data_IF_776229621572
#
_entry.id   IF_776229621572
#
_cell.length_a   1.000
_cell.length_b   1.000
_cell.length_c   1.000
_cell.angle_alpha   90.00
_cell.angle_beta   90.00
_cell.angle_gamma   90.00
#
_symmetry.space_group_name_H-M   'P 1'
#
loop_
_entity.id
_entity.type
_entity.pdbx_description
1 polymer ?
#
# COMPACT_ATOMS: atom_id res chain seq x y z
N UNK A 1 -59.11 3.33 -15.46
CA UNK A 1 -58.74 1.84 -16.62
C UNK A 1 -57.88 3.02 -17.83
N UNK A 2 -56.94 1.86 -18.09
CA UNK A 2 -56.16 1.67 -19.58
C UNK A 2 -55.00 0.81 -19.04
N UNK A 3 -55.20 -0.55 -19.10
CA UNK A 3 -54.19 -1.82 -18.83
C UNK A 3 -53.55 -1.32 -20.28
N UNK A 4 -52.50 -1.55 -20.10
CA UNK A 4 -51.25 -2.07 -20.96
C UNK A 4 -50.01 -2.60 -20.86
N UNK A 5 -50.21 -3.71 -21.40
CA UNK A 5 -49.70 -5.13 -21.45
C UNK A 5 -48.15 -5.07 -20.81
N UNK A 6 -47.84 -5.76 -20.06
CA UNK A 6 -46.89 -6.57 -19.88
C UNK A 6 -46.46 -7.99 -21.31
N UNK A 7 -44.96 -7.16 -21.68
CA UNK A 7 -44.74 -8.30 -22.49
C UNK A 7 -43.38 -9.27 -21.88
N UNK A 8 -43.24 -10.13 -21.68
CA UNK A 8 -42.35 -10.47 -20.50
C UNK A 8 -41.08 -10.64 -21.66
N UNK A 9 -40.05 -10.55 -21.69
CA UNK A 9 -38.92 -11.16 -22.20
C UNK A 9 -38.20 -12.42 -21.90
N UNK A 10 -38.63 -13.46 -22.12
CA UNK A 10 -37.53 -14.82 -21.84
C UNK A 10 -36.50 -15.21 -21.60
N UNK A 11 -36.48 -15.83 -20.56
CA UNK A 11 -35.28 -16.02 -19.62
C UNK A 11 -34.06 -16.46 -20.75
N UNK A 12 -32.70 -15.67 -20.73
CA UNK A 12 -31.77 -16.16 -21.05
C UNK A 12 -30.77 -16.91 -20.25
N UNK A 13 -30.95 -18.03 -20.58
CA UNK A 13 -30.15 -19.53 -20.03
C UNK A 13 -28.81 -19.35 -20.12
N UNK A 14 -28.38 -19.46 -18.67
CA UNK A 14 -27.42 -19.47 -18.30
C UNK A 14 -26.42 -20.33 -18.56
N UNK A 15 -25.38 -20.32 -19.67
CA UNK A 15 -24.73 -21.79 -20.32
C UNK A 15 -23.26 -22.35 -19.23
N UNK A 16 -23.40 -23.46 -18.63
CA UNK A 16 -22.35 -23.60 -17.75
C UNK A 16 -21.18 -24.07 -18.18
N UNK A 17 -19.95 -23.40 -17.37
CA UNK A 17 -18.70 -23.40 -18.00
C UNK A 17 -18.49 -25.07 -18.05
N UNK A 18 -18.07 -25.42 -19.34
CA UNK A 18 -17.24 -26.79 -19.77
C UNK A 18 -15.78 -26.30 -19.59
N UNK A 19 -15.12 -26.93 -18.86
CA UNK A 19 -13.59 -26.88 -18.84
C UNK A 19 -13.07 -27.63 -20.09
N UNK A 20 -12.15 -27.04 -20.78
CA UNK A 20 -11.32 -27.61 -21.97
C UNK A 20 -9.98 -27.08 -21.82
N UNK A 21 -8.88 -27.40 -21.07
CA UNK A 21 -7.96 -28.05 -21.32
C UNK A 21 -7.20 -27.32 -22.50
N UNK A 22 -5.58 -26.84 -21.89
CA UNK A 22 -5.07 -26.58 -22.29
C UNK A 22 -4.62 -27.04 -23.99
N UNK A 23 -4.19 -25.76 -24.45
CA UNK A 23 -3.66 -26.11 -26.13
C UNK A 23 -2.87 -25.22 -25.60
N UNK A 24 -1.33 -25.61 -25.43
CA UNK A 24 -0.20 -24.64 -25.67
C UNK A 24 0.16 -24.70 -27.33
N UNK A 25 -0.84 -23.80 -28.09
CA UNK A 25 -0.07 -22.92 -29.06
C UNK A 25 0.86 -22.17 -29.41
N UNK A 26 1.61 -22.96 -29.58
CA UNK A 26 2.79 -22.52 -29.71
C UNK A 26 2.62 -21.90 -31.27
N UNK A 27 2.78 -20.85 -31.17
CA UNK A 27 2.35 -19.97 -32.63
C UNK A 27 1.03 -18.59 -31.84
N UNK A 28 2.06 -17.54 -31.71
CA UNK A 28 2.52 -16.56 -32.06
C UNK A 28 3.00 -15.96 -31.14
N UNK A 29 4.54 -15.85 -31.50
CA UNK A 29 6.26 -15.13 -30.98
C UNK A 29 6.35 -14.43 -32.27
N UNK A 30 4.91 -13.98 -33.35
CA UNK A 30 5.32 -12.56 -33.79
C UNK A 30 5.22 -11.87 -32.84
N UNK A 31 5.78 -11.65 -32.24
CA UNK A 31 6.35 -10.22 -31.25
C UNK A 31 6.48 -9.13 -31.91
N UNK A 32 5.31 -8.69 -33.22
CA UNK A 32 5.82 -7.82 -34.09
C UNK A 32 6.76 -6.75 -33.20
N UNK A 33 7.86 -6.79 -33.67
CA UNK A 33 8.42 -5.40 -33.46
C UNK A 33 8.09 -4.23 -34.07
N UNK A 34 6.64 -3.99 -33.82
CA UNK A 34 6.69 -2.27 -33.80
C UNK A 34 7.57 -1.24 -33.28
N UNK A 35 8.41 -0.71 -34.50
CA UNK A 35 9.56 -0.11 -34.09
C UNK A 35 8.16 0.97 -33.05
N UNK A 36 8.40 1.57 -31.71
CA UNK A 36 7.92 2.17 -31.17
C UNK A 36 9.15 3.39 -31.68
N UNK A 37 8.16 4.13 -32.47
CA UNK A 37 9.08 5.44 -32.95
C UNK A 37 8.80 6.40 -31.39
N UNK A 38 9.69 6.64 -31.14
CA UNK A 38 9.12 8.02 -29.49
C UNK A 38 8.94 9.26 -30.32
N UNK A 39 7.47 9.25 -30.06
CA UNK A 39 7.00 10.52 -30.73
C UNK A 39 7.09 11.67 -29.86
N UNK A 40 7.28 13.12 -30.50
CA UNK A 40 7.46 14.01 -29.81
C UNK A 40 6.10 14.79 -29.59
N UNK A 41 6.01 15.84 -28.88
CA UNK A 41 4.89 16.52 -28.72
C UNK A 41 4.98 17.99 -29.05
N UNK A 42 4.13 18.69 -30.17
CA UNK A 42 3.88 19.89 -30.27
C UNK A 42 3.90 20.54 -29.29
N UNK A 43 4.67 21.97 -29.26
CA UNK A 43 4.38 22.69 -27.80
C UNK A 43 3.46 23.74 -27.75
N UNK A 44 3.05 24.23 -29.25
CA UNK A 44 2.02 25.06 -29.88
C UNK A 44 0.24 24.28 -29.59
N UNK A 45 0.53 23.45 -30.51
CA UNK A 45 -1.13 22.57 -31.14
C UNK A 45 -1.01 21.45 -30.30
N UNK A 46 -0.26 21.14 -29.35
CA UNK A 46 -0.28 19.52 -28.52
C UNK A 46 -0.31 18.41 -29.27
N UNK A 47 -0.37 17.89 -30.52
CA UNK A 47 -0.40 17.11 -31.90
C UNK A 47 0.89 16.50 -31.55
N UNK A 48 1.15 15.25 -31.89
CA UNK A 48 1.92 13.98 -31.83
C UNK A 48 2.68 14.43 -32.84
N UNK A 49 4.10 14.65 -32.86
CA UNK A 49 5.07 14.39 -33.87
C UNK A 49 5.38 13.47 -34.34
N UNK A 50 5.40 12.98 -35.54
CA UNK A 50 6.43 11.74 -35.56
C UNK A 50 7.73 11.54 -36.27
N UNK A 51 8.87 10.86 -36.22
CA UNK A 51 10.14 11.09 -36.50
C UNK A 51 10.13 11.65 -38.26
N UNK A 52 10.73 12.29 -38.61
CA UNK A 52 11.35 13.15 -39.92
C UNK A 52 9.94 14.11 -40.14
N UNK A 53 9.38 14.65 -39.31
CA UNK A 53 8.12 15.51 -39.28
C UNK A 53 8.48 17.04 -38.33
N UNK A 54 8.34 18.38 -38.82
CA UNK A 54 8.03 19.44 -37.55
C UNK A 54 9.18 20.26 -38.10
N UNK A 55 9.74 21.51 -36.95
CA UNK A 55 10.63 22.05 -36.81
C UNK A 55 10.69 22.74 -35.55
N UNK A 56 11.93 22.24 -35.49
CA UNK A 56 12.80 23.10 -34.30
C UNK A 56 12.83 24.03 -34.05
N UNK A 57 12.60 25.12 -33.41
CA UNK A 57 12.86 26.40 -33.06
C UNK A 57 13.67 26.64 -31.61
N UNK A 58 14.86 27.21 -31.55
CA UNK A 58 15.11 27.84 -30.01
C UNK A 58 15.20 29.19 -29.70
N UNK A 59 14.28 29.55 -28.66
CA UNK A 59 14.44 30.66 -28.69
C UNK A 59 15.92 31.16 -27.83
N UNK A 60 16.43 32.60 -27.65
CA UNK A 60 17.61 33.42 -26.64
C UNK A 60 17.66 32.44 -25.62
N UNK A 61 16.72 32.73 -24.92
CA UNK A 61 16.66 31.97 -23.59
C UNK A 61 16.82 30.36 -23.19
N UNK A 62 17.86 29.69 -24.92
CA UNK A 62 17.83 28.06 -24.68
C UNK A 62 16.79 27.46 -24.95
N UNK A 63 15.27 27.76 -24.86
CA UNK A 63 14.44 27.22 -24.76
C UNK A 63 13.88 26.82 -25.91
N UNK A 64 14.05 25.00 -26.27
CA UNK A 64 13.11 24.42 -27.67
C UNK A 64 11.56 24.21 -27.57
N UNK A 65 11.48 24.58 -28.59
CA UNK A 65 9.76 24.73 -29.32
C UNK A 65 10.05 23.92 -30.36
N UNK A 66 9.19 22.52 -30.56
CA UNK A 66 9.15 21.79 -31.45
C UNK A 66 7.46 22.17 -32.29
N UNK A 67 7.24 22.09 -33.64
CA UNK A 67 6.32 22.89 -34.07
C UNK A 67 6.05 21.59 -34.96
N UNK A 68 4.90 21.30 -35.48
CA UNK A 68 4.24 20.19 -36.12
C UNK A 68 4.16 20.53 -37.53
N UNK A 69 4.02 21.90 -37.72
CA UNK A 69 3.59 22.77 -39.28
C UNK A 69 4.42 23.79 -38.93
N UNK A 70 4.00 24.66 -40.34
CA UNK A 70 4.74 26.02 -40.63
C UNK A 70 3.90 27.18 -39.72
N UNK A 71 2.45 26.58 -39.86
CA UNK A 71 1.07 27.38 -39.52
C UNK A 71 1.64 27.91 -37.88
N UNK A 72 1.96 26.75 -36.74
CA UNK A 72 2.30 26.73 -35.40
C UNK A 72 3.35 27.68 -35.50
N UNK A 73 4.61 27.52 -36.28
CA UNK A 73 5.79 28.32 -36.17
C UNK A 73 5.30 30.10 -36.49
N UNK A 74 4.40 29.78 -37.17
CA UNK A 74 3.85 31.48 -37.47
C UNK A 74 3.11 32.06 -36.76
N UNK A 75 2.10 31.14 -35.94
CA UNK A 75 1.53 31.70 -34.83
C UNK A 75 1.95 32.19 -33.69
N UNK A 76 3.48 31.44 -33.44
CA UNK A 76 4.19 31.69 -32.22
C UNK A 76 5.09 32.80 -32.37
N UNK A 77 5.38 33.36 -33.72
CA UNK A 77 6.24 34.09 -33.94
C UNK A 77 4.97 35.71 -34.15
N UNK A 78 3.81 35.49 -34.50
CA UNK A 78 2.57 36.53 -34.46
C UNK A 78 2.49 36.80 -32.65
N UNK A 79 2.80 35.57 -31.83
CA UNK A 79 2.79 35.83 -30.50
C UNK A 79 1.49 35.75 -29.95
N UNK A 80 0.74 34.76 -30.61
CA UNK A 80 -0.58 33.73 -30.22
C UNK A 80 -0.74 32.99 -29.45
N UNK A 81 -1.25 33.00 -28.34
CA UNK A 81 -1.84 32.19 -27.18
C UNK A 81 -2.85 31.21 -27.66
N UNK A 82 -2.35 30.29 -27.56
CA UNK A 82 -3.35 28.69 -28.14
C UNK A 82 -4.38 28.39 -27.15
N UNK A 83 -4.21 29.45 -26.05
CA UNK A 83 -5.01 29.00 -25.22
C UNK A 83 -6.60 29.79 -25.74
N UNK A 84 -6.39 30.49 -26.96
CA UNK A 84 -7.54 31.32 -27.16
C UNK A 84 -7.97 30.73 -28.51
N UNK A 85 -6.78 29.76 -29.28
CA UNK A 85 -7.41 29.19 -30.86
C UNK A 85 -8.01 27.79 -30.49
N UNK A 86 -9.22 27.63 -30.94
CA UNK A 86 -9.85 26.53 -30.81
C UNK A 86 -9.72 25.39 -31.25
N UNK A 87 -8.63 25.25 -31.95
CA UNK A 87 -8.46 23.71 -32.91
C UNK A 87 -7.03 23.28 -31.61
N UNK A 88 -6.21 24.05 -30.81
CA UNK A 88 -5.36 23.20 -30.41
C UNK A 88 -5.80 23.08 -29.02
N UNK A 89 -4.94 21.59 -28.62
CA UNK A 89 -5.22 20.87 -27.46
C UNK A 89 -5.26 21.34 -25.82
N UNK A 90 -4.71 22.42 -26.15
CA UNK A 90 -4.62 23.66 -25.04
C UNK A 90 -6.06 24.08 -24.78
N UNK A 91 -6.59 24.79 -26.00
CA UNK A 91 -8.02 25.17 -25.71
C UNK A 91 -8.80 24.31 -25.75
N UNK A 92 -8.89 23.02 -26.12
CA UNK A 92 -9.88 22.16 -26.08
C UNK A 92 -10.19 21.91 -24.58
N UNK A 93 -8.96 21.42 -23.64
CA UNK A 93 -8.37 21.20 -21.98
C UNK A 93 -9.40 22.20 -21.14
N UNK A 94 -8.78 23.63 -21.63
CA UNK A 94 -9.50 24.61 -20.95
C UNK A 94 -11.27 24.70 -20.75
N UNK A 95 -11.44 24.71 -22.44
CA UNK A 95 -13.27 24.67 -22.69
C UNK A 95 -14.09 23.67 -22.40
N UNK A 96 -12.71 22.27 -21.39
CA UNK A 96 -13.63 21.29 -21.13
C UNK A 96 -13.89 20.34 -21.92
N UNK A 97 -13.44 20.35 -22.96
CA UNK A 97 -13.74 19.18 -23.90
C UNK A 97 -13.44 17.89 -24.27
N UNK A 98 -12.35 17.86 -23.76
CA UNK A 98 -11.51 16.83 -24.15
C UNK A 98 -11.86 15.68 -22.34
N UNK A 99 -12.88 16.11 -21.69
CA UNK A 99 -13.14 15.78 -20.01
C UNK A 99 -13.48 14.48 -19.94
N UNK A 100 -13.78 13.46 -20.68
CA UNK A 100 -14.68 12.25 -20.89
C UNK A 100 -13.53 11.50 -20.79
N UNK A 101 -12.43 11.26 -21.31
CA UNK A 101 -11.03 10.24 -21.12
C UNK A 101 -10.31 10.68 -19.39
N UNK A 102 -10.27 12.27 -19.10
CA UNK A 102 -9.28 12.57 -18.04
C UNK A 102 -10.51 11.74 -16.32
N UNK A 103 -11.61 12.33 -17.09
CA UNK A 103 -12.66 11.65 -15.64
C UNK A 103 -12.69 10.14 -15.71
N UNK A 104 -13.01 9.13 -16.96
CA UNK A 104 -12.88 7.86 -16.90
C UNK A 104 -11.64 7.22 -16.12
N UNK A 105 -10.46 7.62 -16.98
CA UNK A 105 -8.97 7.48 -16.20
C UNK A 105 -8.77 7.79 -14.75
N UNK A 106 -9.45 9.02 -14.12
CA UNK A 106 -9.72 9.16 -12.26
C UNK A 106 -10.49 8.00 -11.68
N UNK A 107 -11.92 7.97 -12.55
CA UNK A 107 -12.87 7.08 -11.75
C UNK A 107 -12.02 5.67 -12.16
N UNK A 108 -11.38 5.08 -13.08
CA UNK A 108 -10.50 3.92 -12.72
C UNK A 108 -9.34 3.70 -11.67
N UNK A 109 -8.76 4.76 -10.89
CA UNK A 109 -7.61 5.39 -10.31
C UNK A 109 -8.90 5.18 -9.27
N UNK A 110 -9.14 4.09 -8.60
CA UNK A 110 -10.00 3.68 -7.25
C UNK A 110 -8.56 3.32 -6.26
N UNK A 111 -8.93 3.92 -5.26
CA UNK A 111 -7.24 3.33 -4.36
C UNK A 111 -7.64 2.11 -3.74
N UNK A 112 -6.03 1.66 -3.96
CA UNK A 112 -5.68 0.01 -3.92
C UNK A 112 -6.77 0.45 -1.89
N UNK A 113 -7.91 -0.37 -1.92
CA UNK A 113 -8.13 -0.96 -0.68
C UNK A 113 -6.89 -1.86 -0.31
N UNK A 114 -6.07 -1.81 1.01
CA UNK A 114 -5.47 -2.82 1.75
C UNK A 114 -6.50 -3.97 1.86
N UNK A 115 -6.38 -5.06 1.59
CA UNK A 115 -6.88 -6.36 2.08
C UNK A 115 -6.33 -6.85 2.93
N UNK A 116 -6.98 -6.37 4.54
CA UNK A 116 -6.40 -7.42 5.64
C UNK A 116 -6.35 -8.86 5.30
N UNK A 117 -5.34 -9.51 5.35
CA UNK A 117 -4.71 -10.64 6.00
C UNK A 117 -4.95 -11.26 7.05
N UNK A 118 -5.10 -12.29 7.16
CA UNK A 118 -5.48 -13.21 8.49
C UNK A 118 -3.94 -12.98 8.63
N UNK A 119 -3.11 -13.35 10.09
CA UNK A 119 -1.78 -13.47 10.47
C UNK A 119 -1.71 -15.15 11.26
N UNK A 120 -0.91 -15.64 11.00
CA UNK A 120 -0.59 -16.95 11.73
C UNK A 120 -0.51 -16.84 13.10
N UNK A 121 -1.96 -17.62 13.63
CA UNK A 121 -2.54 -17.29 15.10
C UNK A 121 -3.74 -16.83 15.19
N UNK A 122 -3.94 -15.65 14.73
CA UNK A 122 -5.45 -15.02 14.72
C UNK A 122 -6.37 -15.08 13.48
N UNK A 123 -7.34 -15.56 13.85
CA UNK A 123 -8.28 -15.39 12.23
C UNK A 123 -8.98 -13.65 12.17
N UNK A 124 -9.16 -13.30 10.85
CA UNK A 124 -9.61 -11.79 10.43
C UNK A 124 -10.43 -11.49 11.40
N UNK A 125 -11.44 -12.25 11.67
CA UNK A 125 -12.80 -12.04 12.90
C UNK A 125 -12.20 -11.32 14.70
N UNK A 126 -11.04 -12.28 15.03
CA UNK A 126 -10.38 -12.01 16.03
C UNK A 126 -9.87 -10.64 15.98
N UNK A 127 -8.84 -10.38 14.85
CA UNK A 127 -8.18 -9.01 14.58
C UNK A 127 -9.46 -7.86 14.28
N UNK A 128 -10.71 -8.33 13.96
CA UNK A 128 -11.07 -7.08 13.78
C UNK A 128 -12.22 -6.74 15.25
N UNK A 129 -12.32 -7.81 15.78
CA UNK A 129 -13.06 -7.69 17.10
C UNK A 129 -12.19 -6.91 18.04
N UNK A 130 -11.14 -6.87 18.22
CA UNK A 130 -9.96 -6.50 19.21
C UNK A 130 -9.59 -4.93 18.41
N UNK A 131 -9.68 -4.90 17.60
CA UNK A 131 -9.75 -3.63 16.73
C UNK A 131 -11.26 -2.68 16.95
N UNK A 132 -12.10 -3.06 16.83
CA UNK A 132 -13.45 -2.39 17.17
C UNK A 132 -13.68 -1.91 18.39
N UNK A 133 -13.12 -2.80 19.65
CA UNK A 133 -13.38 -2.23 21.00
C UNK A 133 -13.16 -1.18 21.29
N UNK A 134 -14.38 -1.11 22.12
CA UNK A 134 -14.08 0.98 22.82
C UNK A 134 -12.56 1.29 23.76
N UNK A 135 -11.97 2.00 23.52
CA UNK A 135 -11.08 2.23 24.34
C UNK A 135 -10.75 1.97 26.03
N UNK A 136 -11.83 2.45 26.25
CA UNK A 136 -12.30 2.39 27.51
C UNK A 136 -12.71 1.30 28.03
N UNK A 137 -12.78 -0.13 27.40
CA UNK A 137 -12.89 -1.54 27.89
C UNK A 137 -11.36 -2.24 27.60
N UNK A 138 -10.97 -1.21 26.48
CA UNK A 138 -9.51 -1.54 27.32
C UNK A 138 -8.24 -1.31 28.29
N UNK A 139 -8.88 0.37 28.43
CA UNK A 139 -8.16 0.50 30.06
C UNK A 139 -8.17 -0.37 31.29
N UNK A 140 -9.93 -0.75 31.10
CA UNK A 140 -10.37 -1.05 32.66
C UNK A 140 -10.18 -2.42 31.91
N UNK A 141 -9.94 -3.34 31.53
CA UNK A 141 -8.45 -4.94 31.11
C UNK A 141 -7.56 -5.47 31.46
N UNK A 142 -6.64 -3.68 31.26
CA UNK A 142 -5.62 -3.12 31.60
C UNK A 142 -5.25 -2.92 33.15
N UNK A 143 -6.17 -2.27 33.44
CA UNK A 143 -6.12 -1.92 34.84
C UNK A 143 -6.48 -3.34 35.92
N UNK A 144 -7.31 -3.83 35.36
CA UNK A 144 -7.63 -5.42 36.10
C UNK A 144 -6.64 -6.35 36.12
N UNK A 145 -6.14 -6.38 34.88
CA UNK A 145 -4.61 -7.63 34.65
C UNK A 145 -3.69 -6.48 35.85
N UNK A 146 -3.24 -5.29 35.68
CA UNK A 146 -2.38 -4.91 36.51
C UNK A 146 -2.45 -4.80 38.07
N UNK A 147 -3.70 -4.74 38.52
CA UNK A 147 -3.93 -4.76 40.23
C UNK A 147 -4.04 -6.83 40.53
N UNK A 148 -4.50 -7.81 39.44
CA UNK A 148 -4.04 -9.10 39.84
C UNK A 148 -2.39 -8.94 39.60
N UNK A 149 -1.37 -8.75 38.79
CA UNK A 149 -0.06 -8.76 38.86
C UNK A 149 0.63 -8.47 40.21
N UNK A 150 -0.03 -7.13 40.44
CA UNK A 150 0.47 -6.28 41.43
C UNK A 150 0.14 -7.26 42.93
N UNK A 151 -1.07 -8.00 42.76
CA UNK A 151 -1.33 -8.79 43.95
C UNK A 151 -0.58 -10.39 44.11
N UNK A 152 -0.43 -10.25 42.76
CA UNK A 152 0.76 -11.84 42.82
C UNK A 152 2.08 -11.57 43.10
N UNK A 153 2.45 -10.66 43.11
CA UNK A 153 3.56 -10.19 43.20
C UNK A 153 3.92 -9.65 44.40
N UNK A 154 3.17 -8.98 45.77
CA UNK A 154 2.87 -8.50 46.37
C UNK A 154 2.76 -10.16 47.52
N UNK A 155 1.48 -11.38 47.34
CA UNK A 155 1.78 -12.64 47.71
C UNK A 155 3.12 -13.11 47.53
N UNK A 156 3.71 -13.22 46.37
CA UNK A 156 5.44 -13.60 45.89
C UNK A 156 6.63 -13.15 46.98
N UNK A 157 6.10 -11.70 47.12
CA UNK A 157 7.10 -11.10 47.73
C UNK A 157 6.79 -11.64 49.78
N UNK A 158 5.88 -11.85 49.70
CA UNK A 158 5.47 -11.61 51.06
C UNK A 158 6.29 -13.38 51.93
N UNK A 159 6.23 -14.51 50.66
CA UNK A 159 6.14 -15.77 50.88
C UNK A 159 7.64 -15.97 50.55
N UNK A 160 8.41 -15.48 49.57
CA UNK A 160 9.76 -15.03 49.70
C UNK A 160 10.45 -14.42 51.03
N UNK A 161 9.91 -13.36 51.61
CA UNK A 161 10.37 -13.06 53.41
C UNK A 161 10.02 -14.11 54.44
N UNK A 162 9.18 -14.79 54.19
CA UNK A 162 8.74 -15.93 55.13
C UNK A 162 9.96 -16.63 55.13
N UNK A 163 9.86 -17.06 53.90
CA UNK A 163 11.57 -17.97 53.50
C UNK A 163 12.44 -17.77 53.80
N UNK A 164 13.10 -16.63 53.60
CA UNK A 164 14.43 -16.02 53.70
C UNK A 164 14.31 -16.15 55.25
N UNK A 165 13.19 -15.36 56.23
CA UNK A 165 13.32 -15.25 57.92
C UNK A 165 13.04 -17.07 58.20
N UNK A 166 12.95 -17.61 57.98
CA UNK A 166 12.99 -20.03 57.68
C UNK A 166 14.14 -20.01 57.70
N UNK A 167 14.97 -19.18 56.89
CA UNK A 167 16.44 -19.57 56.58
C UNK A 167 17.07 -18.79 57.17
N UNK A 168 16.68 -17.68 57.57
CA UNK A 168 17.69 -16.71 58.68
C UNK A 168 17.76 -17.66 60.02
N UNK A 169 16.49 -18.50 60.36
CA UNK A 169 16.58 -18.94 61.59
C UNK A 169 16.82 -20.30 61.90
N UNK A 170 17.30 -21.26 60.71
CA UNK A 170 17.70 -22.00 60.40
C UNK A 170 18.89 -21.75 60.43
N UNK A 171 19.65 -21.22 60.10
CA UNK A 171 21.61 -20.46 60.12
C UNK A 171 21.82 -19.89 61.39
N UNK A 172 20.84 -20.04 62.77
CA UNK A 172 21.22 -19.71 63.82
C UNK A 172 21.34 -20.72 64.63
N UNK A 173 20.90 -22.06 64.45
CA UNK A 173 20.97 -22.96 64.94
C UNK A 173 21.56 -24.48 65.00
N UNK A 174 23.48 -23.92 64.04
CA UNK A 174 24.04 -24.59 63.77
C UNK A 174 25.48 -24.79 64.36
N UNK A 175 25.80 -25.58 65.12
CA UNK A 175 26.93 -25.13 66.06
C UNK A 175 28.28 -25.06 65.42
N UNK A 176 29.02 -24.89 65.64
CA UNK A 176 30.80 -24.42 64.98
C UNK A 176 31.23 -25.78 65.12
N UNK A 177 31.76 -26.34 64.03
CA UNK A 177 32.74 -27.32 63.87
C UNK A 177 34.18 -26.73 62.99
N UNK A 178 35.03 -26.69 63.30
CA UNK A 178 36.03 -26.23 62.56
C UNK A 178 37.12 -27.01 61.81
N UNK A 179 37.81 -27.39 60.68
CA UNK A 179 39.02 -27.76 60.32
C UNK A 179 38.81 -29.11 59.03
N UNK A 180 39.08 -28.99 57.84
CA UNK A 180 40.39 -28.32 57.57
C UNK A 180 40.09 -27.98 55.54
N UNK A 181 40.67 -26.79 55.21
CA UNK A 181 40.88 -26.23 53.86
C UNK A 181 41.20 -27.63 53.20
N UNK A 182 41.04 -27.77 51.62
CA UNK A 182 41.33 -28.85 50.86
C UNK A 182 40.95 -27.95 49.01
N UNK A 183 42.14 -28.65 48.47
CA UNK A 183 42.25 -27.48 47.00
C UNK A 183 40.87 -28.22 45.96
N UNK A 184 40.82 -27.23 44.93
CA UNK A 184 40.45 -27.66 43.55
C UNK A 184 38.77 -26.38 43.62
N UNK A 185 38.77 -25.95 42.01
CA UNK A 185 39.68 -25.55 41.32
C UNK A 185 38.54 -24.76 40.09
N UNK A 186 39.26 -24.07 39.72
CA UNK A 186 38.55 -23.19 38.68
C UNK A 186 37.83 -22.19 38.67
N UNK A 187 37.83 -20.78 38.69
CA UNK A 187 36.91 -19.63 38.00
C UNK A 187 36.78 -19.81 36.81
N UNK A 188 35.67 -19.68 36.13
CA UNK A 188 34.83 -19.18 35.49
C UNK A 188 34.35 -17.60 35.14
N UNK A 189 34.84 -16.90 34.26
CA UNK A 189 34.45 -15.54 34.62
C UNK A 189 33.33 -15.17 33.67
N UNK A 190 32.00 -14.18 34.64
CA UNK A 190 31.26 -13.78 33.93
C UNK A 190 31.50 -12.91 33.11
N UNK A 191 30.64 -12.96 31.48
CA UNK A 191 30.83 -12.40 30.70
C UNK A 191 29.11 -11.81 30.65
N UNK A 192 28.76 -10.46 30.93
CA UNK A 192 27.14 -10.05 30.63
C UNK A 192 26.49 -10.08 29.29
N UNK A 193 25.44 -10.20 28.97
CA UNK A 193 24.39 -9.11 28.05
C UNK A 193 23.16 -9.30 28.94
#
# INVERSE_FOLDING_TARGET
MKIWAEVGAPGSKRVPATSKAKAHCCLSLFRVFIAESRTQVCRFSGLKIYPGRGIQFIRVDGQQFLFLHKKCKSLFNQRKRPAKLAWTTTYRKQHRKDQDISVTRRKRRTAAKNVVRSVAGASLEVITKRRTEKPELRKASREATLREIKERARKSKADKSAQREANKAAAKAAPVKNVPRGAGGKGSKSTGR
#
